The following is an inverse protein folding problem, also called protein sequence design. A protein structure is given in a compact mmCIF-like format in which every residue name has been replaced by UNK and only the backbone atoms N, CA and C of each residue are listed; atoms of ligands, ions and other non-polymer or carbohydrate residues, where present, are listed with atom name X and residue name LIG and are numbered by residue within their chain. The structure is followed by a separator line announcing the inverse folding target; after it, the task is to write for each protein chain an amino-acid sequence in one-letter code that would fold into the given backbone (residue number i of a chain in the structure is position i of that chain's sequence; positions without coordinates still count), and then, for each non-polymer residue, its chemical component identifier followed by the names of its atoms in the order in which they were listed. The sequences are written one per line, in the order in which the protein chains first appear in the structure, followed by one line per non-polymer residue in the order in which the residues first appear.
data_IF_019220540686
#
_entry.id   IF_019220540686
#
_cell.length_a   1.000
_cell.length_b   1.000
_cell.length_c   1.000
_cell.angle_alpha   90.00
_cell.angle_beta   90.00
_cell.angle_gamma   90.00
#
_symmetry.space_group_name_H-M   'P 1'
#
loop_
_entity.id
_entity.type
_entity.pdbx_description
1 polymer ?
#
# COMPACT_ATOMS: atom_id res chain seq x y z
N UNK A 1 -4.03 3.82 -28.55
CA UNK A 1 -5.18 4.05 -27.00
C UNK A 1 -4.15 3.00 -26.13
N UNK A 2 -4.51 2.57 -25.17
CA UNK A 2 -4.74 1.04 -24.35
C UNK A 2 -4.86 -0.17 -24.81
N UNK A 3 -4.30 -0.46 -24.52
CA UNK A 3 -4.77 -2.80 -24.99
C UNK A 3 -5.51 -3.17 -23.11
N UNK A 4 -4.87 -2.69 -22.41
CA UNK A 4 -4.95 -3.23 -20.98
C UNK A 4 -4.92 -2.19 -19.97
N UNK A 5 -5.54 -2.27 -19.10
CA UNK A 5 -5.65 -1.35 -17.97
C UNK A 5 -5.69 -2.09 -16.76
N UNK A 6 -4.51 -2.28 -15.79
CA UNK A 6 -4.09 -2.93 -14.58
C UNK A 6 -4.43 -2.00 -13.73
N UNK A 7 -5.61 -2.62 -12.85
CA UNK A 7 -5.89 -1.55 -11.74
C UNK A 7 -5.44 -2.55 -10.70
N UNK A 8 -5.59 -1.57 -9.48
CA UNK A 8 -5.02 -2.35 -8.34
C UNK A 8 -6.28 -2.71 -7.57
N UNK A 9 -7.11 -1.92 -7.57
CA UNK A 9 -8.64 -2.31 -6.50
C UNK A 9 -9.50 -2.92 -8.13
N UNK A 10 -10.03 -4.13 -7.56
CA UNK A 10 -10.87 -4.81 -8.74
C UNK A 10 -12.19 -3.73 -8.37
N UNK A 11 -12.96 -2.93 -10.20
CA UNK A 11 -13.21 -2.61 -10.35
C UNK A 11 -14.36 -3.28 -9.95
N UNK A 12 -15.05 -4.53 -10.05
CA UNK A 12 -15.86 -5.74 -9.53
C UNK A 12 -15.84 -6.11 -8.37
N UNK A 13 -15.67 -5.30 -7.37
CA UNK A 13 -14.69 -6.28 -5.98
C UNK A 13 -16.03 -7.14 -5.59
N UNK A 14 -17.80 -6.57 -5.72
CA UNK A 14 -18.97 -8.03 -5.58
C UNK A 14 -19.19 -7.82 -6.26
N UNK A 15 -20.39 -9.11 -6.74
CA UNK A 15 -20.78 -9.88 -7.75
C UNK A 15 -21.50 -8.82 -8.63
N UNK A 16 -21.88 -8.57 -9.65
CA UNK A 16 -22.61 -7.81 -10.21
C UNK A 16 -23.66 -8.56 -11.26
N UNK A 17 -24.82 -8.52 -10.16
CA UNK A 17 -25.99 -9.22 -10.62
C UNK A 17 -26.78 -8.20 -12.41
N UNK A 18 -26.31 -7.93 -12.49
CA UNK A 18 -27.31 -7.17 -13.70
C UNK A 18 -26.04 -5.96 -14.38
N UNK A 19 -26.24 -5.80 -15.31
CA UNK A 19 -25.53 -4.88 -16.27
C UNK A 19 -26.06 -3.60 -17.04
N UNK A 20 -26.45 -2.43 -16.79
CA UNK A 20 -27.83 -1.78 -17.05
C UNK A 20 -27.15 -0.59 -17.63
N UNK A 21 -27.23 -0.05 -18.89
CA UNK A 21 -26.64 1.19 -19.81
C UNK A 21 -28.13 2.20 -20.40
N UNK A 22 -28.12 3.48 -19.98
CA UNK A 22 -26.67 3.88 -19.70
C UNK A 22 -26.75 3.90 -18.23
N UNK A 23 -25.48 3.94 -17.41
CA UNK A 23 -25.08 4.02 -16.10
C UNK A 23 -23.97 5.20 -15.59
N UNK A 24 -23.55 6.34 -14.61
CA UNK A 24 -22.90 6.62 -13.94
C UNK A 24 -22.24 6.02 -13.41
N UNK A 25 -22.00 4.79 -12.54
CA UNK A 25 -21.71 3.94 -11.97
C UNK A 25 -20.30 3.41 -12.05
N UNK A 26 -19.61 2.63 -11.70
CA UNK A 26 -18.36 1.65 -12.35
C UNK A 26 -18.60 1.04 -13.09
N UNK A 27 -19.52 0.42 -13.37
CA UNK A 27 -19.78 -0.10 -14.63
C UNK A 27 -19.90 0.56 -15.74
N UNK A 28 -19.93 1.94 -15.56
CA UNK A 28 -19.96 2.53 -17.04
C UNK A 28 -18.40 2.20 -17.61
N UNK A 29 -17.59 2.05 -16.87
CA UNK A 29 -16.08 2.39 -16.89
C UNK A 29 -15.73 0.57 -18.23
N UNK A 30 -16.36 -0.13 -16.97
CA UNK A 30 -16.21 -1.50 -18.17
C UNK A 30 -17.00 -1.62 -19.50
N UNK A 31 -17.98 -1.24 -19.34
CA UNK A 31 -18.44 -1.43 -20.65
C UNK A 31 -17.63 -0.13 -21.58
N UNK A 32 -17.26 0.54 -21.17
CA UNK A 32 -16.39 1.37 -22.11
C UNK A 32 -15.11 0.66 -22.84
N UNK A 33 -14.96 -0.33 -21.57
CA UNK A 33 -13.56 -1.28 -21.93
C UNK A 33 -14.44 -2.43 -22.93
N UNK A 34 -15.22 -2.94 -22.75
CA UNK A 34 -15.82 -3.93 -23.60
C UNK A 34 -16.27 -3.81 -24.74
N UNK A 35 -16.55 -2.20 -25.06
CA UNK A 35 -16.83 -1.64 -26.48
C UNK A 35 -15.75 -1.68 -27.52
N UNK A 36 -14.35 -1.39 -26.10
CA UNK A 36 -13.45 -0.68 -27.19
C UNK A 36 -11.81 -1.81 -26.75
N UNK A 37 -12.85 -3.38 -26.56
CA UNK A 37 -11.95 -4.28 -26.28
C UNK A 37 -10.55 -4.09 -25.43
N UNK A 38 -10.59 -3.31 -24.80
CA UNK A 38 -9.70 -2.79 -23.18
C UNK A 38 -9.99 -4.21 -22.20
N UNK A 39 -8.99 -5.09 -22.04
CA UNK A 39 -8.31 -5.91 -21.04
C UNK A 39 -8.66 -4.96 -19.80
N UNK A 40 -9.05 -5.53 -18.53
CA UNK A 40 -8.56 -5.45 -17.17
C UNK A 40 -8.21 -6.43 -16.24
N UNK A 41 -6.79 -6.21 -15.81
CA UNK A 41 -6.45 -6.97 -14.76
C UNK A 41 -6.69 -6.28 -13.67
N UNK A 42 -6.72 -6.86 -12.01
CA UNK A 42 -6.22 -6.57 -10.81
C UNK A 42 -5.51 -7.70 -10.22
N UNK A 43 -3.98 -7.51 -9.27
CA UNK A 43 -3.39 -7.87 -8.79
C UNK A 43 -3.80 -7.84 -7.41
N UNK A 44 -4.29 -6.86 -6.79
CA UNK A 44 -4.78 -6.29 -5.68
C UNK A 44 -3.67 -7.65 -4.47
N UNK A 45 -4.89 -7.76 -3.57
CA UNK A 45 -4.04 -8.35 -2.56
C UNK A 45 -2.73 -9.44 -2.90
N UNK A 46 -2.66 -9.86 -4.13
CA UNK A 46 -1.02 -10.61 -4.85
C UNK A 46 -0.17 -9.94 -4.94
N UNK A 47 -0.77 -8.74 -5.52
CA UNK A 47 0.90 -7.51 -5.54
C UNK A 47 1.48 -7.01 -3.78
N UNK A 48 0.45 -6.72 -3.01
CA UNK A 48 0.68 -7.10 -1.69
C UNK A 48 1.72 -7.70 -0.86
N UNK A 49 1.51 -9.22 -1.39
CA UNK A 49 2.12 -10.41 -1.17
C UNK A 49 3.66 -10.47 -1.78
N UNK A 50 3.86 -10.12 -3.30
CA UNK A 50 4.57 -10.78 -3.73
C UNK A 50 6.06 -9.84 -3.58
N UNK A 51 7.12 -10.45 -3.95
CA UNK A 51 8.42 -9.83 -3.77
C UNK A 51 8.97 -8.64 -5.20
N UNK A 52 8.89 -7.41 -4.23
CA UNK A 52 8.69 -6.22 -5.00
C UNK A 52 7.58 -5.37 -4.99
N UNK A 53 6.39 -5.86 -4.54
CA UNK A 53 5.06 -5.46 -4.39
C UNK A 53 4.85 -4.18 -3.77
N UNK A 54 3.67 -4.14 -3.02
CA UNK A 54 3.31 -3.02 -2.94
C UNK A 54 3.52 -2.68 -1.43
N UNK A 55 3.81 -3.50 -0.18
CA UNK A 55 4.30 -3.86 0.76
C UNK A 55 5.68 -3.66 1.03
N UNK A 56 6.80 -3.91 -0.30
CA UNK A 56 7.50 -4.18 -0.10
C UNK A 56 8.48 -2.50 -0.62
N UNK A 57 7.58 -2.12 -1.14
CA UNK A 57 7.58 -0.39 -1.79
C UNK A 57 7.99 0.68 -0.71
N UNK A 58 6.75 0.28 -0.03
CA UNK A 58 6.56 1.09 1.50
C UNK A 58 7.78 0.91 2.35
N UNK A 59 8.03 0.10 2.44
CA UNK A 59 9.38 -0.90 3.63
C UNK A 59 10.17 0.20 2.93
N UNK A 60 10.33 -0.09 2.14
CA UNK A 60 12.04 0.48 1.31
C UNK A 60 11.59 2.00 1.47
N UNK A 61 10.90 2.70 1.39
CA UNK A 61 10.37 4.02 1.59
C UNK A 61 10.74 4.36 2.52
N UNK A 62 9.99 3.91 3.85
CA UNK A 62 10.18 3.80 5.63
C UNK A 62 11.21 3.84 5.38
N UNK A 63 12.56 2.82 5.21
CA UNK A 63 13.67 2.71 5.66
C UNK A 63 13.98 1.12 6.10
N UNK A 64 13.14 0.56 6.51
CA UNK A 64 13.44 -0.72 6.81
C UNK A 64 14.90 -1.36 6.00
N UNK A 65 15.32 -2.45 6.93
CA UNK A 65 16.75 -3.53 6.34
C UNK A 65 15.72 -4.83 6.90
N UNK A 66 16.47 -6.29 5.90
CA UNK A 66 16.03 -7.13 6.31
C UNK A 66 14.28 -7.94 6.97
N UNK A 67 13.62 -7.44 6.01
CA UNK A 67 12.24 -7.74 6.60
C UNK A 67 11.95 -9.09 6.24
N UNK A 68 10.44 -9.42 7.13
CA UNK A 68 10.42 -10.28 6.47
C UNK A 68 8.25 -10.24 6.75
N UNK A 69 7.60 -11.21 5.93
CA UNK A 69 6.30 -10.72 6.16
C UNK A 69 5.46 -11.03 7.42
N UNK A 70 4.69 -10.07 7.50
CA UNK A 70 3.65 -10.68 8.71
C UNK A 70 2.57 -11.12 8.74
N UNK A 71 2.51 -12.00 7.36
CA UNK A 71 1.78 -13.16 6.79
C UNK A 71 2.27 -14.07 5.95
N UNK A 72 3.26 -14.90 6.04
CA UNK A 72 4.02 -15.47 5.22
C UNK A 72 3.17 -16.37 4.36
N UNK A 73 3.37 -16.53 3.52
CA UNK A 73 2.97 -17.63 2.38
C UNK A 73 4.26 -18.35 1.87
N UNK A 74 4.42 -19.74 2.15
CA UNK A 74 5.29 -20.29 1.99
C UNK A 74 5.47 -20.84 0.27
N UNK A 75 6.68 -21.06 -0.17
CA UNK A 75 7.04 -21.22 -1.71
C UNK A 75 6.81 -22.22 -2.06
N UNK A 76 6.87 -22.91 -3.33
CA UNK A 76 6.99 -24.35 -3.48
C UNK A 76 9.07 -24.28 -3.11
N UNK A 77 9.40 -25.64 -3.15
CA UNK A 77 10.82 -25.80 -2.54
C UNK A 77 11.59 -25.06 -3.62
N UNK A 78 12.70 -24.36 -3.04
CA UNK A 78 13.86 -23.39 -3.60
C UNK A 78 13.10 -22.03 -4.12
N UNK A 79 12.04 -21.63 -4.16
CA UNK A 79 11.27 -20.38 -3.93
C UNK A 79 11.39 -19.55 -2.46
N UNK A 80 11.46 -18.10 -2.73
CA UNK A 80 11.16 -17.19 -1.64
C UNK A 80 9.84 -17.26 -1.14
N UNK A 81 10.01 -17.34 0.26
CA UNK A 81 8.23 -17.10 1.08
C UNK A 81 8.25 -16.04 0.83
N UNK A 82 6.78 -15.67 0.39
CA UNK A 82 6.52 -14.01 0.03
C UNK A 82 5.30 -13.96 1.08
N UNK A 83 4.56 -12.75 1.35
CA UNK A 83 3.36 -12.60 2.39
C UNK A 83 2.77 -11.01 2.31
N UNK A 84 1.92 -10.95 2.93
CA UNK A 84 1.16 -9.78 3.31
C UNK A 84 1.96 -9.27 4.43
N UNK A 85 2.51 -7.51 4.14
CA UNK A 85 2.94 -6.89 5.26
C UNK A 85 4.05 -6.93 5.43
N UNK A 86 5.21 -6.20 5.90
CA UNK A 86 6.59 -6.43 6.28
C UNK A 86 6.98 -5.73 7.74
N UNK A 87 7.46 -6.77 8.43
CA UNK A 87 8.33 -6.39 9.71
C UNK A 87 9.75 -6.32 9.39
N UNK A 88 10.55 -5.57 10.27
CA UNK A 88 11.67 -5.60 10.20
C UNK A 88 12.36 -3.74 10.90
N UNK A 89 13.94 -3.91 11.41
CA UNK A 89 14.35 -2.81 11.78
C UNK A 89 14.74 -1.71 10.89
N UNK A 90 14.70 -0.72 11.49
CA UNK A 90 14.99 0.75 10.82
C UNK A 90 16.20 0.42 10.75
N UNK A 91 16.88 1.83 9.51
CA UNK A 91 18.43 1.42 9.38
C UNK A 91 18.90 2.42 10.72
N UNK A 92 18.34 3.77 11.39
CA UNK A 92 18.61 4.27 12.45
C UNK A 92 17.74 3.86 13.54
N UNK A 93 17.64 4.30 14.29
CA UNK A 93 16.44 4.84 15.53
C UNK A 93 16.43 5.82 15.25
N UNK A 94 15.12 6.55 15.36
CA UNK A 94 14.66 7.88 14.85
C UNK A 94 13.78 8.53 15.62
N UNK A 95 13.20 9.48 15.63
CA UNK A 95 12.32 10.09 16.49
C UNK A 95 10.89 9.63 15.64
N UNK A 96 9.66 9.57 16.23
CA UNK A 96 8.50 8.97 15.18
C UNK A 96 8.46 10.36 14.30
N UNK A 97 7.74 11.35 14.94
CA UNK A 97 7.74 12.53 14.11
C UNK A 97 8.90 12.90 12.84
N UNK A 98 10.24 12.26 12.17
CA UNK A 98 11.15 12.46 11.73
C UNK A 98 10.78 11.38 11.11
N UNK A 99 10.26 10.38 11.36
CA UNK A 99 10.11 8.96 10.46
C UNK A 99 9.11 9.31 9.02
N UNK A 100 8.05 9.73 10.04
CA UNK A 100 6.54 10.81 9.17
C UNK A 100 7.11 11.89 8.67
N UNK A 101 7.47 12.83 8.89
CA UNK A 101 7.75 13.76 8.05
C UNK A 101 8.96 13.02 7.05
N UNK A 102 9.46 12.48 6.79
CA UNK A 102 10.64 11.51 5.60
C UNK A 102 9.61 10.82 5.01
N UNK A 103 8.48 10.14 6.00
CA UNK A 103 7.84 9.33 4.49
C UNK A 103 6.70 10.55 3.61
N UNK A 104 6.02 11.88 4.75
CA UNK A 104 5.40 12.70 3.77
C UNK A 104 5.97 13.40 2.38
N UNK A 105 7.72 13.97 2.61
CA UNK A 105 8.02 14.18 1.71
C UNK A 105 8.57 13.27 0.71
N UNK A 106 8.93 12.26 0.87
CA UNK A 106 8.86 10.91 -0.07
C UNK A 106 7.79 10.86 -0.93
N UNK A 107 6.67 10.38 -0.03
CA UNK A 107 4.89 10.02 -0.93
C UNK A 107 4.71 11.41 -1.61
N UNK A 108 4.48 12.74 -0.85
CA UNK A 108 4.47 13.71 -1.81
C UNK A 108 5.11 14.08 -3.00
N UNK A 109 6.15 14.04 -2.65
CA UNK A 109 7.14 14.37 -4.23
C UNK A 109 6.70 12.69 -5.25
N UNK A 110 6.65 11.60 -4.56
CA UNK A 110 6.22 10.40 -5.54
C UNK A 110 4.83 10.41 -6.15
N UNK A 111 3.96 11.05 -5.78
CA UNK A 111 2.57 10.80 -5.89
C UNK A 111 1.68 12.07 -6.11
N UNK A 112 2.39 13.29 -5.54
CA UNK A 112 1.88 14.62 -5.61
C UNK A 112 0.86 14.79 -4.38
N UNK A 113 0.83 14.26 -3.61
CA UNK A 113 0.04 14.13 -2.35
C UNK A 113 0.04 13.10 -1.45
N UNK A 114 0.30 13.42 0.09
CA UNK A 114 0.25 12.69 1.34
C UNK A 114 -0.77 13.28 2.10
N UNK A 115 -1.17 12.12 2.81
CA UNK A 115 -2.12 12.68 3.88
C UNK A 115 -1.65 11.52 5.28
N UNK A 116 -1.05 12.11 6.50
CA UNK A 116 -0.27 11.58 7.20
C UNK A 116 -0.62 12.15 8.38
N UNK A 117 -1.08 11.36 9.69
CA UNK A 117 -1.41 11.09 11.04
C UNK A 117 -0.64 9.97 12.16
N UNK A 118 -0.57 10.55 13.12
CA UNK A 118 0.43 9.81 14.13
C UNK A 118 -0.66 9.42 15.17
N UNK A 119 -0.21 8.30 15.57
CA UNK A 119 -0.56 7.69 16.71
C UNK A 119 0.93 7.42 17.81
N UNK A 120 0.33 8.06 19.38
CA UNK A 120 1.45 8.36 20.00
C UNK A 120 2.23 9.51 20.19
N UNK A 121 4.04 9.50 21.00
CA UNK A 121 4.61 10.66 21.37
C UNK A 121 5.11 11.09 19.74
N UNK A 122 5.35 12.40 19.16
CA UNK A 122 6.22 12.41 18.28
C UNK A 122 7.33 12.61 18.29
N UNK A 123 7.82 12.78 19.75
CA UNK A 123 9.32 12.12 20.04
C UNK A 123 9.70 11.03 20.27
N UNK A 124 8.82 9.95 20.26
CA UNK A 124 8.78 8.62 20.85
C UNK A 124 10.25 7.93 19.73
N UNK A 125 11.05 7.51 20.65
CA UNK A 125 12.64 7.03 19.36
C UNK A 125 11.83 5.35 19.03
N UNK A 126 11.68 5.21 17.77
CA UNK A 126 11.07 3.93 17.42
C UNK A 126 12.35 3.71 16.05
N UNK A 127 11.83 1.91 16.66
CA UNK A 127 13.81 0.99 15.64
C UNK A 127 13.47 0.22 15.10
N UNK A 128 11.95 -0.54 15.36
CA UNK A 128 11.39 -1.80 14.39
C UNK A 128 9.64 -1.16 13.50
N UNK A 129 9.77 -1.71 12.81
CA UNK A 129 8.69 -1.17 12.33
C UNK A 129 7.52 -1.98 11.63
N UNK A 130 6.74 -2.08 11.41
CA UNK A 130 5.08 -3.33 11.44
C UNK A 130 4.72 -2.61 10.40
N UNK A 131 4.99 -3.16 9.00
CA UNK A 131 4.04 -2.31 7.85
C UNK A 131 2.89 -3.51 7.06
N UNK A 132 2.01 -2.64 6.63
CA UNK A 132 0.84 -2.83 5.97
C UNK A 132 0.50 -2.06 5.24
N UNK A 133 0.25 -2.09 3.80
CA UNK A 133 -0.61 -0.85 3.33
C UNK A 133 -2.14 -1.08 3.25
N UNK A 134 -3.11 -0.03 2.88
CA UNK A 134 -4.31 -0.05 2.50
C UNK A 134 -4.85 0.03 3.84
N UNK A 135 -5.74 -0.71 3.93
CA UNK A 135 -6.61 -0.96 5.39
C UNK A 135 -6.06 -1.66 6.78
N UNK A 136 -4.87 -2.63 5.87
CA UNK A 136 -4.62 -3.37 6.68
C UNK A 136 -5.49 -4.57 7.67
N UNK A 137 -6.63 -4.54 8.01
CA UNK A 137 -7.24 -5.15 8.64
C UNK A 137 -6.93 -5.25 9.96
N UNK A 138 -6.79 -6.62 10.98
CA UNK A 138 -6.30 -6.82 12.13
C UNK A 138 -4.52 -7.10 12.04
N UNK A 139 -4.07 -7.73 10.94
CA UNK A 139 -2.81 -8.15 10.44
C UNK A 139 -1.46 -7.06 11.03
N UNK A 140 -1.76 -6.11 11.69
CA UNK A 140 -0.60 -5.06 12.02
C UNK A 140 -0.51 -5.28 13.81
N UNK A 141 -1.93 -6.08 14.21
CA UNK A 141 -2.39 -6.49 15.82
C UNK A 141 -1.69 -7.19 16.20
N UNK A 142 -1.83 -8.50 14.80
CA UNK A 142 -1.17 -10.26 15.12
C UNK A 142 0.17 -10.36 15.42
N UNK A 143 1.14 -9.37 15.74
CA UNK A 143 2.15 -9.15 16.02
C UNK A 143 2.58 -8.57 17.51
N UNK A 144 2.98 -8.86 18.18
CA UNK A 144 3.61 -8.50 19.45
C UNK A 144 4.58 -7.46 19.51
N UNK A 145 3.63 -5.82 19.57
CA UNK A 145 3.96 -4.64 19.81
C UNK A 145 4.56 -3.55 20.83
N UNK A 146 5.40 -2.99 21.13
CA UNK A 146 5.48 -2.21 22.20
C UNK A 146 6.29 -1.23 22.17
N UNK A 147 7.24 -1.09 23.49
CA UNK A 147 8.11 0.83 23.45
C UNK A 147 8.87 -0.14 21.98
N UNK A 148 8.91 1.09 21.02
CA UNK A 148 9.78 1.87 20.38
C UNK A 148 9.89 0.76 18.83
N UNK A 149 8.52 0.52 18.67
CA UNK A 149 7.95 -0.12 17.61
C UNK A 149 6.75 0.61 17.16
N UNK A 150 6.97 1.02 15.94
CA UNK A 150 5.88 1.62 14.85
C UNK A 150 5.13 1.06 13.84
N UNK A 151 3.69 0.85 13.78
CA UNK A 151 2.94 0.22 12.88
C UNK A 151 2.88 1.91 11.70
N UNK A 152 3.17 1.29 10.79
CA UNK A 152 2.67 2.14 9.39
C UNK A 152 2.00 1.30 8.55
N UNK A 153 0.91 1.98 8.53
CA UNK A 153 -0.12 1.84 7.32
C UNK A 153 -0.98 2.67 6.50
N UNK A 154 -2.53 2.40 5.97
CA UNK A 154 -2.87 3.50 5.35
C UNK A 154 -3.92 3.76 6.06
N UNK A 155 -4.91 3.02 6.75
CA UNK A 155 -6.02 3.16 7.91
C UNK A 155 -5.59 2.60 9.22
N UNK A 156 -6.15 3.53 10.02
CA UNK A 156 -6.24 3.10 11.50
C UNK A 156 -7.72 3.29 12.53
N UNK A 157 -8.26 2.12 12.48
CA UNK A 157 -9.61 2.56 13.44
C UNK A 157 -9.17 3.42 14.34
N UNK A 158 -10.30 3.85 15.18
CA UNK A 158 -10.06 4.36 16.61
C UNK A 158 -9.52 3.56 17.64
N UNK A 159 -10.61 2.48 17.71
CA UNK A 159 -9.74 1.26 18.83
C UNK A 159 -8.21 0.99 18.50
N UNK A 160 -8.00 0.28 17.15
CA UNK A 160 -6.98 0.20 17.19
C UNK A 160 -6.06 1.44 17.73
N UNK A 161 -5.76 2.43 17.50
CA UNK A 161 -5.06 3.73 18.16
C UNK A 161 -5.12 3.32 19.42
N UNK A 162 -6.11 3.26 20.40
CA UNK A 162 -6.29 3.36 21.67
C UNK A 162 -5.63 1.62 21.92
N UNK A 163 -5.45 0.69 20.91
CA UNK A 163 -4.95 -0.78 21.56
C UNK A 163 -3.35 -0.41 21.32
N UNK A 164 -3.17 0.27 20.12
CA UNK A 164 -1.48 0.97 19.84
C UNK A 164 -1.05 1.35 21.66
N UNK A 165 -1.72 2.65 21.74
CA UNK A 165 -1.19 3.42 22.70
C UNK A 165 -0.93 2.38 24.23
N UNK A 166 -2.00 1.66 24.22
CA UNK A 166 -2.12 0.60 25.89
C UNK A 166 -0.80 -0.06 25.56
N UNK A 167 -0.32 -0.59 24.45
CA UNK A 167 1.01 -1.24 24.51
C UNK A 167 2.23 -0.63 24.32
N UNK A 168 1.92 0.43 24.90
CA UNK A 168 3.54 1.73 24.47
C UNK A 168 4.21 2.01 23.18
N UNK A 169 3.04 1.35 22.19
CA UNK A 169 3.57 1.35 20.32
C UNK A 169 3.12 2.86 20.15
N UNK A 170 3.78 2.44 18.40
CA UNK A 170 3.13 4.13 17.63
C UNK A 170 3.20 3.37 17.16
N UNK A 171 2.33 4.53 16.00
CA UNK A 171 1.90 4.53 14.51
C UNK A 171 1.98 5.92 13.34
N UNK A 172 1.50 5.56 12.39
CA UNK A 172 1.83 6.14 11.19
C UNK A 172 0.90 6.07 10.16
N UNK A 173 -0.06 7.02 9.92
CA UNK A 173 -0.98 6.56 9.11
C UNK A 173 -1.02 7.36 8.12
N UNK A 174 -0.87 6.79 6.54
CA UNK A 174 -0.71 7.50 5.69
C UNK A 174 -1.89 7.85 4.43
N UNK A 175 -3.10 7.29 4.80
CA UNK A 175 -3.76 7.01 4.18
C UNK A 175 -3.91 6.29 3.01
N UNK A 176 -4.94 5.26 2.82
CA UNK A 176 -4.89 4.12 1.89
C UNK A 176 -4.69 4.27 0.44
N UNK A 177 -4.57 5.08 -0.63
CA UNK A 177 -4.40 5.37 -1.86
C UNK A 177 -3.30 5.41 -1.45
N UNK A 178 -2.19 6.93 -0.53
CA UNK A 178 -0.74 7.50 -0.43
C UNK A 178 -0.31 5.75 0.13
N UNK A 179 -0.58 5.44 0.24
CA UNK A 179 -0.07 3.95 0.27
C UNK A 179 0.38 2.90 -0.13
N UNK A 180 -0.57 2.74 -0.70
CA UNK A 180 -0.76 2.23 -2.26
C UNK A 180 0.08 2.66 -3.51
N UNK A 181 -0.25 4.05 -3.71
CA UNK A 181 -0.23 4.86 -5.32
C UNK A 181 1.58 4.36 -5.44
N UNK A 182 2.61 4.82 -4.88
CA UNK A 182 4.31 4.58 -5.02
C UNK A 182 4.49 3.35 -5.99
N UNK A 183 3.25 2.03 -5.65
CA UNK A 183 3.46 1.05 -6.48
C UNK A 183 2.97 1.14 -7.98
N UNK A 184 2.31 1.55 -8.41
CA UNK A 184 2.02 1.74 -9.46
C UNK A 184 3.59 2.19 -10.51
N UNK A 185 4.25 3.07 -9.72
CA UNK A 185 5.61 3.56 -10.65
C UNK A 185 6.18 2.61 -10.82
N UNK A 186 6.84 1.68 -9.95
CA UNK A 186 7.11 0.46 -9.39
C UNK A 186 7.24 -0.79 -10.56
N UNK A 187 5.32 -1.20 -10.22
CA UNK A 187 5.09 -1.75 -11.51
C UNK A 187 4.87 -1.90 -12.95
N UNK A 188 4.89 -0.54 -13.11
CA UNK A 188 5.24 0.08 -14.77
C UNK A 188 6.73 -0.24 -14.81
N UNK A 189 7.48 0.09 -14.40
CA UNK A 189 9.17 -0.32 -14.56
C UNK A 189 9.08 -1.55 -14.65
N UNK A 190 8.96 -2.35 -13.72
CA UNK A 190 8.85 -3.37 -13.80
C UNK A 190 8.34 -4.39 -15.06
N UNK A 191 7.31 -3.91 -15.13
CA UNK A 191 6.44 -4.47 -16.58
C UNK A 191 7.57 -4.34 -17.83
N UNK A 192 8.03 -3.17 -17.69
CA UNK A 192 8.41 -2.56 -19.06
C UNK A 192 9.95 -3.15 -19.63
N UNK A 193 10.23 -3.35 -17.86
CA UNK A 193 11.96 -4.74 -18.15
C UNK A 193 11.90 -6.01 -18.14
N UNK A 194 10.60 -6.31 -17.73
CA UNK A 194 10.32 -8.07 -17.95
C UNK A 194 9.68 -8.14 -19.63
N UNK A 195 8.86 -7.40 -20.28
CA UNK A 195 8.95 -7.38 -21.47
C UNK A 195 9.08 -5.78 -22.53
N UNK A 196 10.05 -6.13 -23.26
CA UNK A 196 10.77 -5.11 -23.98
C UNK A 196 9.86 -4.56 -25.18
N UNK A 197 9.93 -3.54 -25.17
CA UNK A 197 8.72 -2.92 -26.62
C UNK A 197 7.23 -2.40 -26.06
N UNK A 198 7.08 -2.89 -24.28
CA UNK A 198 5.77 -2.67 -23.86
C UNK A 198 5.67 -1.51 -22.94
N UNK A 199 5.08 -0.41 -24.33
CA UNK A 199 4.62 0.83 -23.24
C UNK A 199 3.50 1.14 -22.10
N UNK A 200 4.12 1.16 -20.99
CA UNK A 200 3.29 1.79 -19.95
C UNK A 200 3.59 2.65 -18.96
N UNK A 201 2.18 2.91 -18.88
CA UNK A 201 1.74 4.82 -18.36
C UNK A 201 1.32 4.62 -17.20
N UNK A 202 1.29 5.59 -15.95
CA UNK A 202 0.72 5.37 -14.88
C UNK A 202 -0.35 6.40 -15.03
N UNK A 203 -1.29 6.03 -15.19
CA UNK A 203 -2.83 7.40 -14.82
C UNK A 203 -2.27 8.42 -13.76
N UNK A 204 -3.03 9.22 -14.35
CA UNK A 204 -2.67 10.74 -13.35
C UNK A 204 -4.57 11.55 -13.10
N UNK A 205 -5.40 10.23 -13.68
CA UNK A 205 -6.67 10.53 -13.25
C UNK A 205 -7.51 10.58 -11.72
N UNK A 206 -6.88 9.35 -11.55
CA UNK A 206 -7.10 9.44 -9.92
C UNK A 206 -6.08 10.02 -8.76
N UNK A 207 -6.53 10.46 -7.74
CA UNK A 207 -6.15 10.94 -6.58
C UNK A 207 -6.75 10.85 -5.30
N UNK A 208 -5.89 11.11 -4.41
CA UNK A 208 -6.05 11.09 -3.07
C UNK A 208 -7.89 11.68 -2.71
N UNK A 209 -8.65 11.16 -2.48
CA UNK A 209 -10.00 11.71 -1.80
C UNK A 209 -9.98 12.29 -0.99
N UNK A 210 -8.71 12.50 0.15
CA UNK A 210 -8.77 12.98 1.35
C UNK A 210 -7.82 14.24 0.92
N UNK A 211 -7.74 15.79 1.39
CA UNK A 211 -7.36 16.57 1.65
C UNK A 211 -6.73 17.42 2.85
N UNK A 212 -5.37 17.42 3.05
CA UNK A 212 -4.82 18.25 4.27
C UNK A 212 -5.08 19.85 4.30
N UNK A 213 -5.77 20.04 5.13
CA UNK A 213 -6.51 21.20 5.69
C UNK A 213 -4.68 22.54 5.78
#
# INVERSE_FOLDING_TARGET
GVELVVAYHPPLFRPVARLVFPSDRMEAGIHRCIRNGIAIYSPHTALDAATGGTNDVLAELCGLKSTEPLSPIPGPEGAPTVGIGRVGPLKKVVRLAQLAERLDRKLAKRCGASCISLVGNPDEKVRRAILCVGAAGSLPFEIEVGQGDVIVTGEIRHHDALRILRVGATAIALSHWTSERPTLVSLAKRLQKSLPGLAATVSRADREPFQRL
#
